data_IF_901581006337
#
_entry.id   IF_901581006337
#
_cell.length_a   1.000
_cell.length_b   1.000
_cell.length_c   1.000
_cell.angle_alpha   90.00
_cell.angle_beta   90.00
_cell.angle_gamma   90.00
#
_symmetry.space_group_name_H-M   'P 1'
#
loop_
_entity.id
_entity.type
_entity.pdbx_description
1 polymer ?
#
# COMPACT_ATOMS: atom_id res chain seq x y z
N UNK A 1 64.64 -30.53 -0.38
CA UNK A 1 64.18 -31.20 -1.37
C UNK A 1 62.88 -30.50 -1.30
N UNK A 2 62.84 -29.69 -2.72
CA UNK A 2 61.72 -29.14 -2.76
C UNK A 2 61.90 -29.27 -4.70
N UNK A 3 61.40 -30.12 -5.17
CA UNK A 3 60.77 -30.65 -6.62
C UNK A 3 59.51 -31.51 -6.59
N UNK A 4 58.65 -31.51 -6.25
CA UNK A 4 57.53 -32.19 -6.38
C UNK A 4 55.95 -31.63 -6.38
N UNK A 5 55.76 -30.27 -6.52
CA UNK A 5 54.71 -29.78 -6.45
C UNK A 5 54.32 -29.24 -7.84
N UNK A 6 55.39 -28.86 -9.12
CA UNK A 6 55.56 -28.06 -10.33
C UNK A 6 54.82 -29.46 -11.42
N UNK A 7 55.04 -30.20 -11.17
CA UNK A 7 54.49 -31.35 -12.38
C UNK A 7 52.58 -31.89 -12.30
N UNK A 8 52.05 -31.46 -11.76
CA UNK A 8 51.06 -31.87 -10.81
C UNK A 8 49.81 -30.97 -11.82
N UNK A 9 50.72 -29.28 -11.75
CA UNK A 9 50.13 -28.09 -12.44
C UNK A 9 49.64 -28.02 -13.83
N UNK A 10 50.73 -28.78 -14.49
CA UNK A 10 50.63 -28.69 -15.94
C UNK A 10 50.03 -29.79 -16.54
N UNK A 11 49.42 -31.09 -15.86
CA UNK A 11 48.29 -31.75 -16.63
C UNK A 11 47.30 -31.74 -16.42
N UNK A 12 46.79 -30.47 -15.67
CA UNK A 12 45.45 -30.29 -15.13
C UNK A 12 44.99 -29.26 -16.65
N UNK A 13 46.25 -28.30 -17.33
CA UNK A 13 46.23 -27.08 -18.25
C UNK A 13 45.91 -27.86 -19.18
N UNK A 14 45.79 -29.25 -19.44
CA UNK A 14 46.27 -29.72 -20.77
C UNK A 14 44.60 -30.54 -20.98
N UNK A 15 43.72 -30.69 -20.09
CA UNK A 15 42.55 -31.14 -20.67
C UNK A 15 41.46 -29.91 -20.57
N UNK A 16 41.68 -29.12 -20.14
CA UNK A 16 40.42 -28.08 -20.63
C UNK A 16 40.71 -27.49 -21.82
N UNK A 17 41.88 -27.48 -22.38
CA UNK A 17 42.12 -27.19 -24.30
C UNK A 17 41.36 -28.02 -25.17
N UNK A 18 40.79 -29.57 -24.48
CA UNK A 18 40.34 -30.51 -25.54
C UNK A 18 39.01 -30.68 -25.71
N UNK A 19 38.02 -30.05 -24.13
CA UNK A 19 36.75 -30.13 -23.81
C UNK A 19 36.55 -28.39 -24.86
N UNK A 20 36.92 -27.98 -25.12
CA UNK A 20 36.76 -26.45 -25.65
C UNK A 20 36.83 -26.71 -27.26
N UNK A 21 37.19 -28.08 -27.69
CA UNK A 21 36.81 -28.34 -29.34
C UNK A 21 35.85 -29.57 -29.46
N UNK A 22 35.05 -30.15 -28.72
CA UNK A 22 33.59 -31.03 -29.13
C UNK A 22 32.69 -30.70 -28.91
N UNK A 23 32.64 -29.20 -28.42
CA UNK A 23 31.40 -28.56 -28.73
C UNK A 23 31.35 -27.53 -30.26
N UNK A 24 31.28 -28.20 -30.85
CA UNK A 24 31.17 -27.29 -32.40
C UNK A 24 31.29 -28.14 -33.22
N UNK A 25 29.31 -28.65 -33.47
CA UNK A 25 28.63 -29.04 -34.42
C UNK A 25 27.69 -29.71 -34.16
N UNK A 26 25.94 -28.88 -34.16
CA UNK A 26 24.69 -29.09 -34.23
C UNK A 26 24.25 -27.78 -33.44
N UNK A 27 24.65 -26.62 -34.42
CA UNK A 27 23.33 -25.64 -34.27
C UNK A 27 22.67 -25.65 -35.84
N UNK A 28 21.46 -26.29 -35.55
CA UNK A 28 20.50 -26.80 -37.32
C UNK A 28 18.93 -26.98 -36.08
N UNK A 29 18.46 -26.26 -36.23
CA UNK A 29 17.20 -25.75 -35.46
C UNK A 29 16.74 -24.77 -34.85
N UNK A 30 15.81 -24.28 -35.76
CA UNK A 30 14.35 -23.80 -35.27
C UNK A 30 14.71 -22.58 -35.01
N UNK A 31 14.81 -20.96 -35.93
CA UNK A 31 14.48 -19.86 -35.88
C UNK A 31 12.73 -19.86 -35.76
N UNK A 32 12.01 -20.21 -34.38
CA UNK A 32 11.08 -20.09 -34.25
C UNK A 32 10.98 -18.22 -33.95
N UNK A 33 10.32 -17.35 -34.41
CA UNK A 33 10.09 -15.81 -34.47
C UNK A 33 8.88 -16.02 -33.28
N UNK A 34 9.06 -16.20 -32.09
CA UNK A 34 8.06 -15.36 -31.41
C UNK A 34 7.70 -13.94 -31.39
N UNK A 35 6.48 -13.75 -32.23
CA UNK A 35 6.68 -12.18 -32.35
C UNK A 35 5.26 -11.98 -31.03
N UNK A 36 6.18 -11.23 -30.07
CA UNK A 36 5.76 -10.20 -28.96
C UNK A 36 4.32 -9.73 -29.01
N UNK A 37 3.52 -10.30 -29.25
CA UNK A 37 1.82 -9.50 -29.78
C UNK A 37 2.02 -8.22 -28.62
N UNK A 38 2.07 -7.33 -29.72
CA UNK A 38 1.81 -5.62 -29.04
C UNK A 38 0.63 -6.24 -28.05
N UNK A 39 0.85 -4.45 -27.24
CA UNK A 39 -0.49 -4.48 -26.11
C UNK A 39 -1.79 -4.13 -27.28
N UNK A 40 -2.71 -5.20 -26.90
CA UNK A 40 -3.62 -5.41 -27.98
C UNK A 40 -4.52 -3.87 -28.03
N UNK A 41 -4.46 -3.97 -29.47
CA UNK A 41 -5.06 -2.18 -29.73
C UNK A 41 -6.72 -2.50 -29.02
N UNK A 42 -6.90 -2.02 -28.06
CA UNK A 42 -8.33 -1.93 -27.69
C UNK A 42 -9.10 -2.02 -28.93
N UNK A 43 -10.38 -2.56 -29.01
CA UNK A 43 -10.86 -2.06 -30.14
C UNK A 43 -11.74 -0.68 -30.14
N UNK A 44 -12.03 -0.19 -31.01
CA UNK A 44 -12.49 0.82 -31.22
C UNK A 44 -14.18 0.53 -30.64
N UNK A 45 -14.90 1.64 -29.69
CA UNK A 45 -15.97 1.53 -29.43
C UNK A 45 -17.05 1.49 -30.93
N UNK A 46 -18.07 0.50 -30.27
CA UNK A 46 -18.44 0.21 -31.46
C UNK A 46 -19.42 1.87 -31.93
N UNK A 47 -19.78 1.62 -33.17
CA UNK A 47 -20.49 3.17 -33.60
C UNK A 47 -21.60 2.93 -33.14
N UNK A 48 -22.60 3.80 -32.96
CA UNK A 48 -24.23 4.09 -32.54
C UNK A 48 -24.90 3.14 -33.99
N UNK A 49 -24.03 2.76 -34.79
CA UNK A 49 -25.02 2.38 -36.24
C UNK A 49 -24.70 1.09 -36.42
N UNK A 50 -24.17 0.17 -35.17
CA UNK A 50 -23.40 -0.88 -35.19
C UNK A 50 -24.24 -2.27 -33.72
N UNK A 51 -25.52 -0.97 -33.45
CA UNK A 51 -26.34 -1.34 -32.34
C UNK A 51 -27.49 -2.49 -33.04
N UNK A 52 -27.57 -3.32 -32.24
CA UNK A 52 -28.89 -4.15 -32.86
C UNK A 52 -30.45 -3.76 -32.86
N UNK A 53 -31.42 -3.14 -33.85
CA UNK A 53 -32.30 -2.46 -33.72
C UNK A 53 -33.16 -3.25 -33.06
N UNK A 54 -33.19 -3.35 -31.38
CA UNK A 54 -34.36 -4.11 -30.68
C UNK A 54 -35.23 -2.32 -30.11
N UNK A 55 -36.48 -3.27 -29.77
CA UNK A 55 -37.39 -2.28 -28.88
C UNK A 55 -36.79 -1.62 -27.85
N UNK A 56 -36.03 -2.30 -27.19
CA UNK A 56 -35.82 -1.73 -25.91
C UNK A 56 -34.67 -0.99 -25.99
N UNK A 57 -34.13 -0.08 -27.12
CA UNK A 57 -33.12 0.85 -26.95
C UNK A 57 -33.75 1.89 -28.38
N UNK A 58 -34.60 2.55 -27.68
CA UNK A 58 -34.54 3.90 -28.52
C UNK A 58 -33.16 4.99 -28.55
N UNK A 59 -33.48 4.83 -30.11
CA UNK A 59 -32.02 5.39 -30.71
C UNK A 59 -31.72 7.04 -30.35
N UNK A 60 -33.35 7.62 -29.91
CA UNK A 60 -33.13 8.89 -29.48
C UNK A 60 -34.08 9.06 -28.20
N UNK A 61 -33.57 9.30 -27.20
CA UNK A 61 -33.63 9.13 -25.53
C UNK A 61 -35.27 10.40 -25.29
N UNK A 62 -34.78 11.74 -26.49
CA UNK A 62 -35.86 13.04 -26.27
C UNK A 62 -36.73 12.64 -27.33
N UNK A 63 -37.25 11.32 -27.99
CA UNK A 63 -38.58 10.86 -28.35
C UNK A 63 -39.40 10.15 -27.33
N UNK A 64 -39.17 9.94 -25.91
CA UNK A 64 -39.95 9.53 -25.24
C UNK A 64 -39.79 10.26 -24.02
N UNK A 65 -39.56 11.55 -24.38
CA UNK A 65 -39.86 13.00 -23.23
C UNK A 65 -40.97 13.52 -23.71
N UNK A 66 -41.81 12.97 -24.34
CA UNK A 66 -43.50 14.25 -24.40
C UNK A 66 -43.68 14.20 -23.07
N UNK A 67 -44.12 15.46 -22.53
CA UNK A 67 -44.45 15.75 -21.56
C UNK A 67 -43.91 17.80 -21.41
N UNK A 68 -44.80 18.42 -21.01
CA UNK A 68 -44.45 20.11 -20.41
C UNK A 68 -42.96 19.48 -19.51
N UNK A 69 -42.23 20.66 -20.23
CA UNK A 69 -41.08 21.05 -19.64
C UNK A 69 -41.54 21.31 -18.18
N UNK A 70 -40.63 20.81 -17.11
CA UNK A 70 -41.07 21.26 -15.83
C UNK A 70 -40.52 22.48 -15.32
N UNK A 71 -41.03 23.94 -14.80
CA UNK A 71 -40.55 25.12 -14.49
C UNK A 71 -39.25 24.76 -13.35
N UNK A 72 -38.23 24.33 -13.58
CA UNK A 72 -37.43 24.31 -12.79
C UNK A 72 -37.05 25.82 -11.64
N UNK A 73 -37.60 26.76 -11.78
CA UNK A 73 -37.43 28.14 -11.27
C UNK A 73 -38.05 27.62 -9.60
N UNK A 74 -38.60 26.55 -8.94
CA UNK A 74 -38.50 26.42 -7.52
C UNK A 74 -37.82 24.48 -7.54
N UNK A 75 -36.75 24.70 -6.89
CA UNK A 75 -36.53 23.39 -6.53
C UNK A 75 -37.45 22.66 -5.62
N UNK A 76 -38.04 21.67 -6.08
CA UNK A 76 -39.15 20.97 -4.62
C UNK A 76 -37.70 20.80 -3.73
N UNK A 77 -38.48 21.54 -2.18
CA UNK A 77 -37.87 21.30 -1.19
C UNK A 77 -37.59 19.52 -0.89
N UNK A 78 -36.35 19.22 -1.63
CA UNK A 78 -36.15 17.88 -0.82
C UNK A 78 -36.47 17.81 0.83
N UNK A 79 -37.18 17.34 1.78
CA UNK A 79 -37.03 16.78 2.95
C UNK A 79 -35.68 16.20 2.86
N UNK A 80 -34.58 17.12 3.12
CA UNK A 80 -33.69 16.33 3.66
C UNK A 80 -33.82 15.58 4.69
N UNK A 81 -33.44 14.07 4.59
CA UNK A 81 -33.40 13.74 6.17
C UNK A 81 -32.58 14.24 7.24
N UNK A 82 -32.98 14.30 8.29
CA UNK A 82 -32.15 15.24 9.05
C UNK A 82 -30.24 15.04 8.65
N UNK A 83 -29.97 16.20 8.65
CA UNK A 83 -28.26 16.91 8.56
C UNK A 83 -27.83 16.04 9.49
N UNK A 84 -27.79 14.76 9.37
CA UNK A 84 -26.71 13.78 10.69
C UNK A 84 -25.24 14.60 10.36
N UNK A 85 -25.07 15.24 11.37
CA UNK A 85 -23.86 15.89 11.95
C UNK A 85 -22.76 14.49 11.93
N UNK A 86 -22.27 14.44 10.96
CA UNK A 86 -21.29 13.31 10.77
C UNK A 86 -20.59 13.60 11.98
N UNK A 87 -20.92 12.52 13.41
CA UNK A 87 -20.35 12.44 14.75
C UNK A 87 -18.85 11.76 14.15
N UNK A 88 -17.70 12.47 13.94
CA UNK A 88 -16.33 11.97 13.39
C UNK A 88 -16.25 11.01 14.46
N UNK A 89 -16.30 9.41 14.22
CA UNK A 89 -15.96 8.49 15.22
C UNK A 89 -14.24 8.45 15.68
N UNK A 90 -14.58 9.22 16.80
CA UNK A 90 -13.03 9.32 16.96
C UNK A 90 -12.12 7.62 17.84
N UNK A 91 -11.55 7.34 17.10
CA UNK A 91 -10.35 6.29 17.39
C UNK A 91 -9.73 6.06 17.96
N UNK A 92 -9.63 6.11 19.04
CA UNK A 92 -8.41 5.40 19.76
C UNK A 92 -6.96 4.83 19.65
N UNK A 93 -6.48 5.38 18.46
CA UNK A 93 -5.08 4.91 17.80
C UNK A 93 -4.17 4.37 18.58
N UNK A 94 -3.95 5.15 20.15
CA UNK A 94 -2.72 4.35 21.00
C UNK A 94 -3.00 3.34 21.70
N UNK A 95 -4.24 2.45 21.20
CA UNK A 95 -4.50 1.41 22.09
C UNK A 95 -4.04 0.13 20.53
N UNK A 96 -3.90 0.93 19.47
CA UNK A 96 -3.69 -0.26 18.01
C UNK A 96 -2.55 0.17 17.53
N UNK A 97 -1.52 1.31 17.27
CA UNK A 97 -0.61 1.31 17.05
C UNK A 97 0.42 2.56 18.33
N UNK A 98 1.81 2.17 18.43
CA UNK A 98 2.22 2.76 19.20
C UNK A 98 3.05 3.95 18.44
N UNK A 99 3.18 5.33 19.23
CA UNK A 99 3.97 6.18 18.63
C UNK A 99 5.64 6.26 17.69
N UNK A 100 6.43 4.86 18.63
CA UNK A 100 7.23 4.21 18.13
C UNK A 100 7.44 3.60 16.78
N UNK A 101 5.88 2.70 16.94
CA UNK A 101 6.27 1.70 15.68
C UNK A 101 5.39 3.02 14.50
N UNK A 102 4.57 4.20 14.52
CA UNK A 102 4.57 5.08 13.50
C UNK A 102 5.97 5.55 12.87
N UNK A 103 7.26 5.83 14.07
CA UNK A 103 8.22 6.01 13.85
C UNK A 103 9.29 5.76 13.24
N UNK A 104 9.17 4.17 13.36
CA UNK A 104 9.94 3.40 12.54
C UNK A 104 9.34 2.95 11.20
N UNK A 105 8.20 3.02 10.77
CA UNK A 105 7.34 3.61 9.60
C UNK A 105 8.04 4.17 8.65
N UNK A 106 7.99 5.25 8.89
CA UNK A 106 7.79 7.21 8.27
C UNK A 106 9.33 6.88 8.42
N UNK A 107 10.80 6.59 9.58
CA UNK A 107 11.95 6.23 9.13
C UNK A 107 12.22 5.20 8.01
N UNK A 108 11.85 3.87 7.96
CA UNK A 108 11.94 2.75 7.10
C UNK A 108 11.73 3.54 5.66
N UNK A 109 10.56 4.20 5.55
CA UNK A 109 10.11 4.51 4.12
C UNK A 109 11.54 5.37 3.53
N UNK A 110 12.31 6.31 4.39
CA UNK A 110 13.44 7.03 3.91
C UNK A 110 14.48 6.30 2.76
N UNK A 111 15.33 5.01 3.03
CA UNK A 111 16.05 4.24 2.69
C UNK A 111 15.38 4.02 1.70
N UNK A 112 14.12 3.74 1.51
CA UNK A 112 13.68 3.52 0.15
C UNK A 112 13.14 4.56 -0.54
N UNK A 113 12.69 5.58 -0.33
CA UNK A 113 12.60 6.55 -1.55
C UNK A 113 13.88 6.93 -1.69
N UNK A 114 14.98 7.48 -1.27
CA UNK A 114 15.98 7.92 -1.54
C UNK A 114 16.81 6.55 -2.47
N UNK A 115 16.86 5.41 -2.75
CA UNK A 115 16.79 4.25 -3.42
C UNK A 115 15.83 4.75 -4.82
N UNK A 116 14.60 4.83 -4.56
CA UNK A 116 13.60 5.08 -5.64
C UNK A 116 14.25 6.43 -6.43
N UNK A 117 14.54 7.28 -6.10
CA UNK A 117 14.63 9.00 -6.44
C UNK A 117 16.20 9.23 -6.62
N UNK A 118 16.99 7.98 -6.66
CA UNK A 118 18.61 8.53 -7.06
C UNK A 118 18.64 9.00 -7.96
N UNK A 119 17.86 8.46 -9.19
CA UNK A 119 18.28 8.67 -10.34
C UNK A 119 16.43 8.69 -11.31
N UNK A 120 16.60 9.51 -12.93
CA UNK A 120 15.60 10.02 -12.84
C UNK A 120 15.44 8.03 -13.62
N UNK A 121 15.87 7.70 -14.56
CA UNK A 121 16.14 6.14 -14.95
C UNK A 121 15.56 5.26 -14.18
N UNK A 122 16.37 4.94 -12.72
CA UNK A 122 15.14 4.16 -11.43
C UNK A 122 14.30 4.88 -11.28
N UNK A 123 13.69 6.31 -11.09
CA UNK A 123 12.49 6.66 -10.74
C UNK A 123 11.35 5.94 -11.56
N UNK A 124 11.48 6.60 -12.83
CA UNK A 124 10.72 6.20 -13.92
C UNK A 124 10.55 4.59 -13.91
N UNK A 125 10.98 3.87 -13.68
CA UNK A 125 10.74 2.62 -13.51
C UNK A 125 10.20 1.84 -12.36
N UNK A 126 10.53 2.89 -10.95
CA UNK A 126 9.45 2.54 -9.60
C UNK A 126 8.76 3.68 -9.44
N UNK A 127 8.24 4.10 -10.59
CA UNK A 127 6.84 5.22 -10.10
C UNK A 127 6.15 5.05 -8.79
N UNK A 128 5.15 3.58 -9.42
CA UNK A 128 4.32 2.81 -8.40
C UNK A 128 4.77 2.58 -6.91
N UNK A 129 6.32 2.44 -6.75
CA UNK A 129 6.56 2.34 -5.63
C UNK A 129 7.17 3.58 -4.66
N UNK A 130 6.93 4.57 -5.89
CA UNK A 130 7.29 6.29 -5.50
C UNK A 130 5.99 6.16 -4.49
N UNK A 131 4.87 6.31 -5.69
CA UNK A 131 3.41 6.40 -4.89
C UNK A 131 3.12 5.76 -4.15
N UNK A 132 3.27 4.45 -3.55
CA UNK A 132 2.98 3.44 -2.65
C UNK A 132 3.69 4.01 -1.70
N UNK A 133 5.17 4.25 -1.44
CA UNK A 133 5.85 4.97 -0.19
C UNK A 133 4.92 6.57 0.24
N UNK A 134 4.49 7.08 -0.87
CA UNK A 134 3.98 8.44 -0.55
C UNK A 134 2.43 8.36 0.12
N UNK A 135 1.55 7.64 -0.48
CA UNK A 135 0.56 7.23 0.39
C UNK A 135 0.61 6.21 1.31
N UNK A 136 1.59 5.92 2.13
CA UNK A 136 1.78 5.21 3.17
C UNK A 136 1.79 6.47 4.28
N UNK A 137 3.21 7.04 3.98
CA UNK A 137 3.53 8.39 5.00
C UNK A 137 2.55 8.84 4.97
N UNK A 138 1.50 9.56 3.81
CA UNK A 138 0.25 10.32 4.77
C UNK A 138 -0.96 9.60 4.83
N UNK A 139 -0.86 8.36 5.05
CA UNK A 139 -1.88 7.69 5.77
C UNK A 139 -1.14 7.66 7.61
N UNK A 140 0.52 7.59 7.42
CA UNK A 140 0.68 7.48 8.75
C UNK A 140 0.69 9.08 9.37
N UNK A 141 0.82 10.43 8.89
CA UNK A 141 0.68 11.39 9.07
C UNK A 141 -0.59 11.76 9.69
N UNK A 142 -1.72 11.08 8.77
CA UNK A 142 -3.21 11.29 9.11
C UNK A 142 -3.52 10.60 10.50
N UNK A 143 -2.84 9.56 11.02
CA UNK A 143 -3.28 8.64 12.30
C UNK A 143 -2.65 9.43 12.95
N UNK A 144 -1.08 10.07 12.89
CA UNK A 144 -0.49 10.92 13.84
C UNK A 144 -1.70 12.08 14.38
N UNK A 145 -2.06 13.23 13.04
CA UNK A 145 -2.90 14.01 13.44
C UNK A 145 -4.47 13.53 14.09
N UNK A 146 -5.06 12.63 13.91
CA UNK A 146 -5.86 11.96 14.68
C UNK A 146 -5.54 11.61 16.68
N UNK A 147 -4.11 11.35 16.63
CA UNK A 147 -3.53 10.64 17.60
C UNK A 147 -4.23 11.13 19.01
N UNK A 148 -4.51 10.02 19.60
CA UNK A 148 -5.40 10.25 20.89
C UNK A 148 -4.10 10.77 22.47
N UNK A 149 -3.30 10.14 22.47
CA UNK A 149 -1.93 10.07 23.37
C UNK A 149 -1.10 11.40 22.94
N UNK A 150 -1.22 12.46 23.69
CA UNK A 150 -0.18 13.18 23.29
C UNK A 150 1.39 12.89 24.13
N UNK A 151 2.67 13.39 23.48
CA UNK A 151 3.75 12.91 24.12
C UNK A 151 4.38 11.51 23.37
N UNK A 152 3.51 10.46 22.98
CA UNK A 152 3.85 9.26 22.33
C UNK A 152 4.40 9.55 20.88
N UNK A 153 4.01 10.61 20.20
CA UNK A 153 4.44 10.87 18.80
C UNK A 153 5.20 12.11 19.19
N UNK A 154 6.50 12.47 18.12
CA UNK A 154 7.33 13.59 18.15
C UNK A 154 6.79 14.55 18.06
N UNK A 155 6.53 15.73 19.15
CA UNK A 155 5.65 16.98 19.07
C UNK A 155 5.86 17.83 17.88
N UNK A 156 7.04 17.76 17.28
CA UNK A 156 7.01 18.35 15.47
C UNK A 156 6.19 17.85 14.67
N UNK A 157 6.28 16.13 14.78
CA UNK A 157 5.31 15.72 13.66
C UNK A 157 3.65 15.59 13.81
N UNK A 158 3.36 15.71 15.42
CA UNK A 158 1.79 16.16 15.45
C UNK A 158 1.60 17.50 15.40
N UNK A 159 2.53 18.76 15.90
CA UNK A 159 2.04 19.58 15.44
C UNK A 159 2.03 20.16 13.72
N UNK A 160 2.49 19.13 12.66
CA UNK A 160 2.62 19.54 11.27
C UNK A 160 2.12 18.30 10.85
N UNK A 161 1.27 17.30 11.49
CA UNK A 161 0.91 16.12 10.70
C UNK A 161 0.20 15.70 9.78
N UNK A 162 -0.99 17.04 9.82
CA UNK A 162 -1.80 17.52 8.43
C UNK A 162 -1.00 17.69 7.05
N UNK A 163 -0.12 18.83 7.67
CA UNK A 163 0.87 19.68 6.55
C UNK A 163 1.76 18.61 5.76
N UNK A 164 2.05 17.32 6.42
CA UNK A 164 3.13 16.51 5.73
C UNK A 164 1.61 15.45 5.52
N UNK A 165 0.87 15.06 5.94
CA UNK A 165 -0.28 14.58 4.97
C UNK A 165 -0.49 14.94 3.60
N UNK A 166 -0.85 16.21 3.67
CA UNK A 166 -1.10 17.09 2.41
C UNK A 166 -0.28 16.84 1.25
N UNK A 167 1.27 17.45 2.08
CA UNK A 167 2.74 17.16 1.24
C UNK A 167 2.77 15.50 0.39
N UNK A 168 2.79 14.74 1.51
CA UNK A 168 2.88 13.53 0.94
C UNK A 168 1.57 13.08 -0.16
N UNK A 169 0.11 13.48 0.08
CA UNK A 169 -0.45 13.03 -1.01
C UNK A 169 -0.45 13.67 -2.11
N UNK A 170 -0.19 15.15 -2.22
CA UNK A 170 0.28 16.05 -3.49
C UNK A 170 1.12 15.09 -4.20
N UNK A 171 2.11 14.64 -3.74
CA UNK A 171 3.58 14.20 -4.26
C UNK A 171 3.06 12.30 -4.86
N UNK A 172 2.37 12.15 -4.37
CA UNK A 172 1.88 10.77 -4.78
C UNK A 172 0.70 11.07 -5.92
N UNK A 173 0.12 12.04 -5.94
CA UNK A 173 -0.38 12.28 -7.22
C UNK A 173 -0.67 12.75 -8.20
N UNK A 174 1.14 13.60 -8.15
CA UNK A 174 1.77 14.20 -8.84
C UNK A 174 2.53 12.79 -9.70
N UNK A 175 2.80 12.08 -9.33
CA UNK A 175 3.91 11.03 -9.70
C UNK A 175 2.24 9.75 -10.45
N UNK A 176 1.20 9.80 -10.39
CA UNK A 176 -0.19 9.35 -11.13
C UNK A 176 -0.43 9.99 -12.36
N UNK A 177 -0.31 11.38 -12.56
CA UNK A 177 -0.93 12.21 -13.12
C UNK A 177 0.38 11.75 -14.61
N UNK A 178 -0.45 11.49 -15.33
CA UNK A 178 -0.29 10.86 -17.48
C UNK A 178 0.66 12.33 -17.53
N UNK A 179 2.00 12.13 -18.16
CA UNK A 179 2.31 13.05 -19.05
C UNK A 179 3.49 14.03 -18.44
N UNK A 180 3.25 13.86 -16.70
CA UNK A 180 4.29 14.81 -15.85
C UNK A 180 5.75 14.30 -16.27
N UNK A 181 6.52 15.49 -15.51
CA UNK A 181 7.86 15.30 -14.93
C UNK A 181 7.86 15.32 -13.35
N UNK A 182 7.38 14.08 -12.97
CA UNK A 182 7.18 14.32 -11.11
C UNK A 182 8.78 14.24 -10.57
N UNK A 183 9.94 13.78 -10.99
CA UNK A 183 10.83 13.15 -10.97
C UNK A 183 11.46 14.32 -9.58
N UNK A 184 11.22 15.69 -10.26
CA UNK A 184 11.73 16.90 -9.20
C UNK A 184 11.31 17.19 -8.13
N UNK A 185 9.37 17.34 -7.79
CA UNK A 185 9.38 17.30 -7.05
C UNK A 185 9.12 16.12 -5.83
N UNK A 186 8.99 14.95 -6.15
CA UNK A 186 9.31 13.72 -5.50
C UNK A 186 10.71 13.96 -5.00
N UNK A 187 11.91 14.02 -5.76
CA UNK A 187 13.52 14.63 -4.86
C UNK A 187 13.39 15.15 -3.79
N UNK A 188 12.57 16.60 -4.39
CA UNK A 188 12.19 17.45 -3.38
C UNK A 188 11.79 16.83 -1.75
N UNK A 189 10.62 16.14 -2.08
CA UNK A 189 9.61 15.37 -1.56
C UNK A 189 10.44 14.47 -0.31
N UNK A 190 11.18 13.77 -0.84
CA UNK A 190 12.03 12.70 -0.27
C UNK A 190 13.14 13.40 0.62
N UNK A 191 13.67 14.58 -0.02
CA UNK A 191 14.49 15.62 1.28
C UNK A 191 14.14 16.02 1.95
N UNK A 192 12.46 16.67 2.02
CA UNK A 192 11.61 17.48 3.43
C UNK A 192 11.58 16.24 3.88
N UNK A 193 11.39 14.66 3.76
CA UNK A 193 11.26 13.57 4.98
C UNK A 193 12.78 13.43 5.68
N UNK A 194 13.83 13.65 5.09
CA UNK A 194 14.81 13.65 5.62
C UNK A 194 15.28 14.62 6.52
N UNK A 195 14.96 15.74 6.45
CA UNK A 195 15.07 16.98 6.98
C UNK A 195 14.26 16.87 8.17
N UNK A 196 13.22 16.27 7.99
CA UNK A 196 11.65 15.75 9.18
C UNK A 196 12.03 15.06 10.02
N UNK A 197 13.07 13.72 9.54
CA UNK A 197 14.24 12.70 10.66
C UNK A 197 14.38 13.49 11.13
N UNK A 198 15.60 13.84 10.48
CA UNK A 198 16.99 15.00 11.08
C UNK A 198 16.25 15.72 12.26
N UNK A 199 14.93 16.24 12.13
CA UNK A 199 14.29 17.38 12.78
C UNK A 199 14.41 18.87 12.74
N UNK A 200 14.68 19.66 11.48
CA UNK A 200 14.49 20.34 10.89
C UNK A 200 12.97 21.02 11.20
N UNK A 201 12.64 22.26 11.46
CA UNK A 201 11.54 23.03 11.25
C UNK A 201 11.28 22.99 10.16
N UNK A 202 9.61 22.01 9.61
CA UNK A 202 9.21 22.77 8.76
C UNK A 202 7.43 23.34 9.38
N UNK A 203 7.86 24.85 8.79
CA UNK A 203 6.22 25.06 9.10
C UNK A 203 5.37 25.51 8.09
N UNK A 204 4.25 24.38 7.91
CA UNK A 204 3.21 24.51 6.78
C UNK A 204 1.93 25.60 7.17
N UNK A 205 1.43 26.36 6.33
CA UNK A 205 0.73 27.12 6.99
C UNK A 205 -1.01 26.40 7.27
N UNK A 206 -1.43 26.79 8.69
CA UNK A 206 -2.68 26.15 8.68
C UNK A 206 -3.94 26.62 7.81
N UNK A 207 -3.44 25.90 6.74
CA UNK A 207 -5.27 25.18 5.85
C UNK A 207 -6.12 25.06 6.94
N UNK A 208 -7.50 26.05 6.51
CA UNK A 208 -8.89 25.26 6.85
C UNK A 208 -8.75 23.92 6.88
N UNK A 209 -9.29 23.33 8.09
CA UNK A 209 -9.69 21.78 7.91
C UNK A 209 -10.75 21.96 7.48
N UNK A 210 -10.84 21.41 5.53
CA UNK A 210 -11.69 20.97 5.30
C UNK A 210 -12.39 19.31 5.72
N UNK A 211 -13.76 19.29 5.46
CA UNK A 211 -14.26 17.48 5.88
C UNK A 211 -12.74 16.79 5.05
N UNK A 212 -11.93 16.29 5.89
CA UNK A 212 -11.20 15.19 5.50
C UNK A 212 -12.14 13.57 5.65
N UNK A 213 -11.71 12.81 4.20
CA UNK A 213 -12.31 11.58 4.26
C UNK A 213 -11.29 10.34 3.62
N UNK A 214 -11.09 9.16 4.71
CA UNK A 214 -9.89 8.43 4.62
C UNK A 214 -9.79 7.62 3.02
N UNK A 215 -11.22 7.58 2.87
CA UNK A 215 -11.04 7.09 1.45
C UNK A 215 -10.64 7.37 0.51
N UNK A 216 -10.68 8.98 -0.07
CA UNK A 216 -9.31 10.15 -1.08
C UNK A 216 -7.90 9.60 -0.39
N UNK A 217 -7.84 9.72 0.57
CA UNK A 217 -6.33 9.18 1.05
C UNK A 217 -5.39 8.10 0.56
N UNK A 218 -6.79 7.10 0.60
CA UNK A 218 -6.14 5.35 0.18
C UNK A 218 -7.26 4.68 -0.24
N UNK A 219 -6.49 3.60 -1.02
CA UNK A 219 -7.52 2.53 -1.39
C UNK A 219 -7.32 1.40 -0.10
N UNK A 220 -8.40 0.19 -0.39
CA UNK A 220 -8.14 -1.14 -0.19
C UNK A 220 -6.97 -2.00 -0.55
N UNK A 221 -6.53 -1.64 -1.75
CA UNK A 221 -5.17 -2.01 -2.46
C UNK A 221 -4.10 -1.87 -2.12
N UNK A 222 -3.73 -0.85 -1.46
CA UNK A 222 -2.82 -0.02 -0.60
C UNK A 222 -2.93 -0.49 0.50
N UNK A 223 -3.87 -1.05 1.17
CA UNK A 223 -3.71 -1.18 2.87
C UNK A 223 -3.80 -2.69 2.76
N UNK A 224 -3.89 -3.80 1.41
CA UNK A 224 -3.67 -5.05 1.70
C UNK A 224 -1.99 -5.17 0.97
N UNK A 225 -1.55 -4.17 0.30
CA UNK A 225 -0.11 -4.54 0.46
C UNK A 225 1.19 -4.58 1.62
N UNK A 226 0.50 -3.40 2.21
CA UNK A 226 1.12 -3.47 3.80
C UNK A 226 0.57 -4.36 4.89
N UNK A 227 -0.62 -4.92 4.72
CA UNK A 227 -0.98 -5.92 5.50
C UNK A 227 -0.35 -7.19 5.26
N UNK A 228 -0.10 -7.78 3.72
CA UNK A 228 0.68 -8.95 3.01
C UNK A 228 1.39 -8.79 4.06
N UNK A 229 2.51 -7.44 3.82
CA UNK A 229 4.12 -7.84 4.47
C UNK A 229 3.85 -8.15 6.14
N UNK A 230 3.20 -7.06 6.63
CA UNK A 230 2.91 -7.35 8.41
C UNK A 230 2.61 -9.04 8.36
N UNK A 231 1.55 -9.31 7.73
CA UNK A 231 1.16 -10.81 8.20
C UNK A 231 2.41 -11.96 7.81
N UNK A 232 3.20 -11.49 6.74
CA UNK A 232 4.24 -12.62 6.36
C UNK A 232 5.39 -12.53 7.66
N UNK A 233 5.41 -11.29 8.47
CA UNK A 233 6.28 -11.16 9.18
C UNK A 233 6.26 -11.93 10.63
N UNK A 234 4.69 -11.47 10.53
CA UNK A 234 4.00 -12.37 12.09
C UNK A 234 3.90 -13.86 11.57
N UNK A 235 3.97 -14.31 10.78
CA UNK A 235 4.08 -15.81 10.35
C UNK A 235 4.98 -16.19 10.23
N UNK A 236 6.32 -15.99 9.88
CA UNK A 236 7.74 -15.90 9.87
C UNK A 236 8.54 -16.07 11.21
N UNK A 237 7.90 -15.03 12.07
CA UNK A 237 8.45 -14.93 13.13
C UNK A 237 8.08 -16.12 14.19
N UNK A 238 6.64 -16.32 13.75
CA UNK A 238 6.00 -17.27 14.75
C UNK A 238 6.48 -18.79 14.71
N UNK A 239 7.09 -19.07 13.41
CA UNK A 239 7.30 -20.19 12.92
C UNK A 239 8.10 -21.25 14.06
N UNK A 240 8.88 -20.98 14.86
CA UNK A 240 9.39 -21.48 16.02
C UNK A 240 9.45 -20.29 17.69
N UNK A 241 9.57 -21.37 18.46
CA UNK A 241 10.38 -20.71 19.71
C UNK A 241 11.70 -20.09 19.39
N UNK A 242 12.44 -20.96 19.28
CA UNK A 242 13.61 -19.96 18.70
C UNK A 242 13.32 -18.76 17.69
N UNK A 243 13.09 -18.49 16.41
CA UNK A 243 12.40 -18.12 15.85
C UNK A 243 12.23 -16.15 17.19
N UNK A 244 10.76 -17.08 17.13
CA UNK A 244 9.90 -16.01 17.77
C UNK A 244 10.96 -15.17 19.32
N UNK A 245 11.55 -15.78 19.91
CA UNK A 245 12.58 -15.42 20.66
C UNK A 245 13.45 -13.87 20.19
N UNK A 246 13.86 -14.43 18.73
CA UNK A 246 14.71 -13.40 18.27
C UNK A 246 14.15 -12.37 17.46
N UNK A 247 12.85 -12.24 17.38
CA UNK A 247 11.83 -11.82 16.34
C UNK A 247 11.24 -10.74 17.49
N UNK A 248 10.72 -10.38 18.34
CA UNK A 248 9.97 -10.17 19.35
C UNK A 248 9.60 -8.75 19.29
N UNK A 249 10.68 -7.54 18.37
CA UNK A 249 10.16 -5.88 18.27
C UNK A 249 8.95 -6.13 16.90
N UNK A 250 10.34 -7.15 15.73
CA UNK A 250 9.15 -7.58 14.54
C UNK A 250 8.00 -7.94 14.25
N UNK A 251 7.46 -8.86 15.88
CA UNK A 251 6.44 -9.42 15.52
C UNK A 251 5.65 -7.96 16.66
N UNK A 252 5.87 -7.99 17.67
CA UNK A 252 5.15 -6.03 17.89
C UNK A 252 4.72 -5.44 17.00
N UNK A 253 5.77 -5.11 16.55
CA UNK A 253 5.72 -4.19 14.96
C UNK A 253 4.36 -4.35 14.10
N UNK A 254 5.20 -5.72 13.61
CA UNK A 254 3.80 -6.21 12.63
C UNK A 254 2.01 -6.39 13.02
N UNK A 255 2.25 -7.19 14.42
CA UNK A 255 0.97 -7.22 14.77
C UNK A 255 -0.09 -5.44 15.18
N UNK A 256 1.07 -4.34 15.52
CA UNK A 256 0.30 -3.14 15.64
C UNK A 256 -0.24 -2.57 14.47
N UNK A 257 0.54 -2.86 13.08
CA UNK A 257 0.36 -2.60 12.13
C UNK A 257 -1.43 -3.64 11.57
N UNK A 258 -1.07 -4.29 11.83
CA UNK A 258 -2.56 -5.28 11.44
C UNK A 258 -3.51 -4.91 12.19
N UNK A 259 -3.21 -4.56 13.59
CA UNK A 259 -4.62 -3.53 14.36
C UNK A 259 -4.57 -2.17 13.70
N UNK A 260 -4.04 -1.72 13.58
CA UNK A 260 -4.50 -0.49 12.67
C UNK A 260 -5.15 -0.56 11.77
N UNK A 261 -4.64 -1.51 10.65
CA UNK A 261 -4.93 -1.17 9.46
C UNK A 261 -6.56 -2.02 9.46
N UNK A 262 -6.68 -2.94 10.06
CA UNK A 262 -7.83 -3.17 10.74
C UNK A 262 -8.91 -2.92 10.98
N UNK A 263 -8.45 -2.12 11.77
CA UNK A 263 -9.65 -0.45 11.99
C UNK A 263 -9.47 0.34 10.92
N UNK A 264 -9.04 0.77 10.11
CA UNK A 264 -8.69 1.40 9.05
C UNK A 264 -9.70 1.18 7.94
N UNK A 265 -9.52 0.26 7.52
CA UNK A 265 -10.70 -1.07 6.53
C UNK A 265 -11.96 -0.81 7.04
N UNK A 266 -12.24 -0.78 8.13
CA UNK A 266 -13.75 -0.24 8.60
C UNK A 266 -14.32 0.91 8.70
N UNK A 267 -13.16 2.02 8.20
CA UNK A 267 -13.50 3.39 8.28
C UNK A 267 -14.92 3.84 7.01
N UNK A 268 -15.44 4.97 7.69
CA UNK A 268 -17.02 5.02 6.12
C UNK A 268 -15.96 5.72 5.06
N UNK A 269 -16.86 5.51 3.69
CA UNK A 269 -16.59 5.61 2.57
C UNK A 269 -15.28 4.52 2.26
N UNK A 270 -14.83 4.31 2.43
CA UNK A 270 -13.96 2.72 2.07
C UNK A 270 -14.84 1.54 1.17
N UNK A 271 -14.29 0.86 0.22
CA UNK A 271 -15.33 -0.28 -0.23
C UNK A 271 -15.79 -1.22 0.72
N UNK A 272 -16.98 -1.48 0.71
CA UNK A 272 -17.75 -2.77 1.34
C UNK A 272 -17.74 -1.74 2.86
N UNK A 273 -17.36 -0.68 3.21
CA UNK A 273 -17.34 -0.07 4.43
C UNK A 273 -19.00 -0.66 5.63
N UNK A 274 -20.23 -0.34 4.60
CA UNK A 274 -21.40 -0.51 5.51
C UNK A 274 -21.90 -2.25 5.47
N UNK A 275 -21.28 -3.21 4.60
CA UNK A 275 -21.53 -4.58 4.49
C UNK A 275 -21.06 -4.95 6.11
N UNK A 276 -22.22 -5.79 7.14
CA UNK A 276 -21.92 -6.24 8.06
C UNK A 276 -20.85 -7.37 8.64
N UNK A 277 -20.94 -7.98 7.59
CA UNK A 277 -19.64 -9.67 7.01
C UNK A 277 -18.49 -8.83 7.09
N UNK A 278 -18.12 -8.18 6.30
CA UNK A 278 -16.82 -7.16 6.14
C UNK A 278 -16.12 -6.90 6.91
N UNK A 279 -17.07 -6.13 7.85
CA UNK A 279 -16.80 -5.19 9.22
C UNK A 279 -16.38 -6.23 10.20
N UNK A 280 -17.16 -7.05 10.46
CA UNK A 280 -16.94 -8.62 11.15
C UNK A 280 -15.68 -9.23 10.73
N UNK A 281 -15.13 -9.28 9.77
CA UNK A 281 -14.15 -9.96 9.24
C UNK A 281 -12.55 -8.87 9.87
N UNK A 282 -13.23 -7.78 9.68
CA UNK A 282 -11.88 -6.70 9.61
C UNK A 282 -11.72 -6.54 11.09
N UNK A 283 -12.72 -6.42 12.06
CA UNK A 283 -12.73 -6.22 13.30
C UNK A 283 -12.05 -7.36 14.02
N UNK A 284 -12.44 -8.77 13.46
CA UNK A 284 -11.20 -9.98 13.84
C UNK A 284 -10.26 -9.88 13.21
N UNK A 285 -9.76 -9.51 12.43
CA UNK A 285 -8.73 -9.63 12.11
C UNK A 285 -7.27 -8.83 13.07
N UNK A 286 -8.47 -7.39 13.65
CA UNK A 286 -7.71 -6.46 14.49
C UNK A 286 -7.13 -6.98 15.76
N UNK A 287 -8.91 -7.77 15.69
CA UNK A 287 -8.53 -8.42 17.59
C UNK A 287 -7.87 -9.60 17.79
N UNK A 288 -7.72 -10.22 16.52
CA UNK A 288 -6.38 -11.09 16.52
C UNK A 288 -4.99 -10.66 16.74
N UNK A 289 -4.87 -9.60 15.96
CA UNK A 289 -3.53 -8.85 15.68
C UNK A 289 -3.27 -8.14 17.42
N UNK A 290 -4.19 -7.76 17.98
CA UNK A 290 -4.47 -7.48 19.49
C UNK A 290 -3.46 -8.49 20.20
N UNK A 291 -4.35 -9.56 19.96
CA UNK A 291 -3.64 -10.62 20.79
C UNK A 291 -2.61 -11.30 20.78
N UNK A 292 -2.21 -11.18 19.50
CA UNK A 292 -1.13 -11.59 19.12
C UNK A 292 0.27 -10.38 19.74
N UNK A 293 -0.09 -9.10 19.85
CA UNK A 293 0.73 -7.89 20.22
C UNK A 293 0.96 -8.26 21.90
N UNK A 294 -0.38 -8.48 22.16
CA UNK A 294 0.17 -8.99 23.80
C UNK A 294 0.93 -10.28 24.05
N UNK A 295 0.51 -11.38 23.33
CA UNK A 295 1.52 -12.34 23.39
C UNK A 295 2.94 -12.25 23.07
N UNK A 296 3.17 -11.23 22.57
CA UNK A 296 4.41 -10.84 22.13
C UNK A 296 4.80 -10.23 23.39
N UNK A 297 4.20 -9.31 23.82
CA UNK A 297 4.72 -8.87 24.88
C UNK A 297 5.20 -9.36 26.14
N UNK A 298 3.88 -10.29 26.94
CA UNK A 298 4.43 -11.59 27.79
C UNK A 298 5.05 -12.33 27.13
N UNK A 299 5.95 -12.75 26.34
CA UNK A 299 6.55 -13.79 25.73
C UNK A 299 5.94 -15.13 25.58
N UNK A 300 4.90 -14.98 25.49
CA UNK A 300 4.31 -16.27 24.94
C UNK A 300 3.58 -16.49 23.82
N UNK A 301 4.61 -17.74 23.64
CA UNK A 301 5.27 -18.33 22.02
C UNK A 301 3.66 -18.87 21.48
N UNK A 302 3.57 -19.54 21.97
CA UNK A 302 2.31 -20.77 21.92
C UNK A 302 0.98 -19.90 21.45
N UNK A 303 -0.06 -18.94 22.22
CA UNK A 303 -0.63 -18.17 22.19
C UNK A 303 -0.08 -17.01 20.82
N UNK A 304 1.27 -16.47 20.53
CA UNK A 304 1.50 -16.01 19.44
C UNK A 304 1.15 -16.63 18.34
N UNK A 305 2.08 -17.21 18.35
CA UNK A 305 2.04 -18.62 16.96
C UNK A 305 0.47 -19.02 16.72
N UNK A 306 -0.48 -19.14 17.93
CA UNK A 306 -2.01 -19.60 17.45
C UNK A 306 -2.63 -18.23 17.09
N UNK A 307 -2.42 -16.79 17.61
CA UNK A 307 -3.03 -15.81 17.21
C UNK A 307 -2.61 -15.72 15.53
N UNK A 308 -0.85 -15.46 15.44
CA UNK A 308 -1.18 -15.52 13.71
C UNK A 308 -1.66 -16.36 13.14
N UNK A 309 -1.89 -17.58 13.11
CA UNK A 309 -2.41 -18.34 12.87
C UNK A 309 -3.88 -17.77 12.06
N UNK A 310 -4.48 -17.24 13.38
CA UNK A 310 -5.88 -16.83 13.24
C UNK A 310 -5.46 -15.43 12.45
N UNK A 311 -4.53 -14.43 12.80
CA UNK A 311 -4.65 -13.50 11.61
C UNK A 311 -4.73 -13.53 10.20
N UNK A 312 -4.10 -15.20 9.88
CA UNK A 312 -3.76 -15.40 8.98
C UNK A 312 -5.34 -16.28 8.11
N UNK A 313 -5.99 -16.91 9.21
CA UNK A 313 -7.01 -17.32 8.56
C UNK A 313 -8.16 -16.19 8.47
N UNK A 314 -8.54 -14.95 9.41
CA UNK A 314 -9.41 -14.12 9.17
C UNK A 314 -8.78 -13.29 7.19
N UNK A 315 -7.90 -13.37 7.25
CA UNK A 315 -7.52 -12.71 5.29
C UNK A 315 -8.12 -13.59 4.71
N UNK A 316 -7.89 -15.43 4.70
CA UNK A 316 -8.23 -16.07 4.18
C UNK A 316 -9.97 -16.01 3.54
N UNK A 317 -10.58 -15.73 5.10
CA UNK A 317 -12.26 -15.75 5.03
C UNK A 317 -12.56 -14.33 4.56
N UNK A 318 -11.88 -13.37 5.24
CA UNK A 318 -12.34 -11.90 4.04
C UNK A 318 -12.14 -12.30 2.05
N UNK A 319 -10.85 -12.81 2.28
CA UNK A 319 -10.89 -12.92 0.50
C UNK A 319 -11.52 -14.30 -0.35
N UNK A 320 -12.47 -15.12 0.41
CA UNK A 320 -13.11 -15.70 -0.11
C UNK A 320 -14.71 -14.88 -0.59
N UNK A 321 -14.89 -13.92 -0.44
CA UNK A 321 -16.26 -12.98 -0.15
C UNK A 321 -15.74 -11.55 -0.35
N UNK A 322 -14.62 -11.53 -0.21
CA UNK A 322 -14.45 -10.16 -1.19
C UNK A 322 -12.92 -9.78 -1.06
N UNK A 323 -12.58 -9.38 -2.70
CA UNK A 323 -11.38 -9.04 -3.43
C UNK A 323 -11.08 -7.67 -3.84
#
# INVERSE_FOLDING_TARGET
MAVSSYLAWLAGIFQIKQLLRFLGVLGCALTSSIVFAGPAKRQPAPRPEDFPRTEIIEHDAFRLLNGPRPKFSVAPQSKNPAEQKKTKRRTTWSQLISGSTLGDEIKDAMPRLQKIVATKTFFDSHIDDAIYEFRMLSIYFEIIAEFDRAGEVRSSWEKNAVGYRERFQQSANECERAGGNPYVTVSTTAEDLENLIQGEPTNFSNHEEKDFQWSQLCDRSLLMRRLKIANKALISGTASETTFSKSTDQLFHAAEIIACFGELLTRPEFVDWDDADYKGLSCNMKDMALKAKAAVVEGDYDLARKSAKSVSQACSACHADFR
#
